data_IF_152858317826
#
_entry.id   IF_152858317826
#
_cell.length_a   1.000
_cell.length_b   1.000
_cell.length_c   1.000
_cell.angle_alpha   90.00
_cell.angle_beta   90.00
_cell.angle_gamma   90.00
#
_symmetry.space_group_name_H-M   'P 1'
#
loop_
_entity.id
_entity.type
_entity.pdbx_description
1 polymer ?
#
# COMPACT_ATOMS: atom_id res chain seq x y z
N UNK A 1 -11.11 -5.82 8.60
CA UNK A 1 -10.76 -4.70 7.75
C UNK A 1 -10.12 -3.52 8.98
N UNK A 2 -8.90 -3.28 8.14
CA UNK A 2 -8.19 -2.40 8.91
C UNK A 2 -7.37 -1.01 8.01
N UNK A 3 -7.69 0.14 8.58
CA UNK A 3 -7.35 1.26 7.62
C UNK A 3 -6.03 2.27 8.20
N UNK A 4 -5.23 2.66 7.30
CA UNK A 4 -4.20 3.13 7.46
C UNK A 4 -4.13 4.26 6.55
N UNK A 5 -3.67 5.54 7.13
CA UNK A 5 -3.36 7.02 6.85
C UNK A 5 -2.05 7.12 6.14
N UNK A 6 -2.02 7.27 4.97
CA UNK A 6 -0.88 7.31 4.11
C UNK A 6 -0.16 8.80 4.60
N UNK A 7 1.48 8.89 4.87
CA UNK A 7 1.71 9.90 5.60
C UNK A 7 1.91 11.18 4.37
N UNK A 8 1.79 12.24 4.33
CA UNK A 8 1.88 13.27 3.50
C UNK A 8 3.30 13.03 2.56
N UNK A 9 4.61 12.61 3.13
CA UNK A 9 5.35 12.85 2.17
C UNK A 9 6.14 11.46 2.11
N UNK A 10 5.59 10.52 1.78
CA UNK A 10 6.07 8.85 1.53
C UNK A 10 7.45 8.54 0.54
N UNK A 11 8.48 9.35 1.37
CA UNK A 11 9.71 9.33 0.20
C UNK A 11 10.27 7.74 0.06
N UNK A 12 10.32 7.13 1.30
CA UNK A 12 11.64 5.88 1.78
C UNK A 12 10.53 4.61 2.25
N UNK A 13 11.45 3.20 2.16
CA UNK A 13 11.13 2.34 2.76
C UNK A 13 10.52 2.46 3.88
N UNK A 14 11.55 3.14 4.51
CA UNK A 14 11.79 3.20 5.86
C UNK A 14 10.51 3.96 6.43
N UNK A 15 9.97 4.81 5.73
CA UNK A 15 8.05 5.50 5.98
C UNK A 15 6.96 4.48 6.03
N UNK A 16 7.10 3.33 4.79
CA UNK A 16 6.16 2.28 4.73
C UNK A 16 6.55 1.63 5.83
N UNK A 17 7.75 0.92 6.21
CA UNK A 17 7.45 0.05 7.54
C UNK A 17 7.00 1.01 8.47
N UNK A 18 7.64 2.31 8.74
CA UNK A 18 7.03 2.58 10.27
C UNK A 18 5.56 2.63 9.74
N UNK A 19 4.80 2.45 8.87
CA UNK A 19 3.80 2.81 8.71
C UNK A 19 2.61 1.49 9.00
N UNK A 20 3.61 0.62 8.26
CA UNK A 20 3.43 -1.10 8.44
C UNK A 20 3.49 -2.36 10.11
N UNK A 21 4.15 -1.57 10.84
CA UNK A 21 4.55 -1.30 12.24
C UNK A 21 3.07 -1.50 12.85
N UNK A 22 2.13 -1.42 12.62
CA UNK A 22 0.51 -0.62 13.36
C UNK A 22 -0.11 -2.13 12.85
N UNK A 23 0.53 -2.93 12.03
CA UNK A 23 -0.52 -3.67 11.43
C UNK A 23 -0.14 -5.29 11.98
N UNK A 24 -0.57 -6.15 12.37
CA UNK A 24 0.22 -7.45 12.31
C UNK A 24 0.52 -8.49 11.36
N UNK A 25 1.39 -9.01 12.00
CA UNK A 25 2.34 -10.14 11.26
C UNK A 25 1.39 -11.19 10.08
N UNK A 26 0.46 -11.17 10.11
CA UNK A 26 -0.81 -12.33 9.53
C UNK A 26 -2.09 -11.17 8.90
N UNK A 27 -2.08 -11.02 7.77
CA UNK A 27 -3.21 -10.84 7.20
C UNK A 27 -4.23 -11.20 6.35
N UNK A 28 -4.31 -12.39 6.22
CA UNK A 28 -4.61 -13.50 5.74
C UNK A 28 -6.35 -13.35 5.55
N UNK A 29 -7.29 -12.89 6.52
CA UNK A 29 -8.18 -12.94 6.48
C UNK A 29 -8.71 -11.60 6.54
N UNK A 30 -7.77 -10.25 6.44
CA UNK A 30 -7.70 -8.66 6.50
C UNK A 30 -7.95 -8.43 5.01
N UNK A 31 -8.79 -7.11 4.86
CA UNK A 31 -9.13 -6.55 4.06
C UNK A 31 -7.74 -5.06 4.33
N UNK A 32 -7.31 -4.86 3.48
CA UNK A 32 -6.28 -3.43 4.32
C UNK A 32 -6.70 -2.38 3.35
N UNK A 33 -7.42 -1.27 4.24
CA UNK A 33 -7.43 0.19 3.20
C UNK A 33 -6.07 1.35 3.61
N UNK A 34 -5.44 1.36 2.81
CA UNK A 34 -4.70 2.57 2.45
C UNK A 34 -5.57 3.80 1.96
N UNK A 35 -5.60 4.84 3.20
CA UNK A 35 -6.21 6.16 3.13
C UNK A 35 -5.14 7.58 2.36
N UNK A 36 -5.27 7.81 1.35
CA UNK A 36 -4.18 8.52 0.58
C UNK A 36 -4.85 10.32 0.34
N UNK A 37 -5.95 10.74 1.09
CA UNK A 37 -6.63 11.75 1.71
C UNK A 37 -5.65 12.43 1.87
N UNK A 38 -4.73 12.65 2.78
CA UNK A 38 -3.28 13.53 3.04
C UNK A 38 -1.95 13.24 2.14
N UNK A 39 -1.71 12.24 1.13
CA UNK A 39 -0.56 12.31 0.71
C UNK A 39 -0.29 13.60 -0.40
N UNK A 40 1.05 13.72 -0.47
CA UNK A 40 0.97 14.62 -1.49
C UNK A 40 2.20 14.40 -2.51
N UNK A 41 3.05 13.31 -1.85
CA UNK A 41 4.25 13.10 -2.73
C UNK A 41 4.44 11.30 -2.33
N UNK A 42 4.70 10.52 -3.27
CA UNK A 42 5.16 8.95 -2.63
C UNK A 42 6.10 8.72 -3.69
N UNK A 43 7.02 7.45 -3.36
CA UNK A 43 7.93 7.52 -3.99
C UNK A 43 7.84 5.59 -4.70
N UNK A 44 7.94 5.26 -5.75
CA UNK A 44 7.98 3.88 -6.40
C UNK A 44 8.57 2.93 -5.33
N UNK A 45 10.00 3.54 -4.57
CA UNK A 45 10.24 2.45 -3.44
C UNK A 45 9.02 2.33 -1.96
N UNK A 46 8.74 3.42 -2.30
CA UNK A 46 7.37 3.39 -0.71
C UNK A 46 6.39 2.15 -1.65
N UNK A 47 5.70 2.71 -2.31
CA UNK A 47 4.64 1.49 -3.24
C UNK A 47 5.10 0.14 -3.38
N UNK A 48 6.21 -0.11 -3.45
CA UNK A 48 6.85 -1.25 -3.70
C UNK A 48 7.01 -1.86 -2.20
N UNK A 49 7.53 -1.12 -1.37
CA UNK A 49 7.26 -2.22 0.27
C UNK A 49 6.06 -2.16 0.82
N UNK A 50 5.00 -1.50 0.29
CA UNK A 50 3.46 -1.54 1.01
C UNK A 50 3.43 -2.36 0.16
N UNK A 51 3.17 -2.96 -1.25
CA UNK A 51 2.66 -3.96 -1.90
C UNK A 51 3.35 -5.31 -1.83
N UNK A 52 4.51 -5.66 -1.28
CA UNK A 52 5.44 -6.36 -0.95
C UNK A 52 5.12 -6.83 0.51
N UNK A 53 4.64 -5.78 1.60
CA UNK A 53 4.75 -5.88 2.87
C UNK A 53 3.04 -7.20 3.37
N UNK A 54 2.41 -5.99 2.76
CA UNK A 54 0.71 -5.99 2.95
C UNK A 54 0.59 -7.43 1.94
N UNK A 55 0.65 -7.62 0.76
CA UNK A 55 0.30 -8.47 0.27
C UNK A 55 0.87 -9.94 -0.21
N UNK A 56 2.24 -9.70 -0.07
CA UNK A 56 3.04 -11.02 -0.29
C UNK A 56 3.54 -11.56 1.17
N UNK A 57 4.14 -10.56 1.54
CA UNK A 57 4.98 -11.38 3.27
C UNK A 57 3.67 -11.50 4.65
N UNK A 58 2.87 -10.49 4.86
CA UNK A 58 1.40 -10.41 5.20
C UNK A 58 0.35 -11.67 4.94
N UNK A 59 0.46 -11.57 3.47
CA UNK A 59 -0.65 -12.20 3.00
C UNK A 59 -1.97 -11.48 3.27
N UNK A 60 -2.23 -10.20 3.50
CA UNK A 60 -3.49 -9.72 2.67
C UNK A 60 -4.37 -9.69 1.74
N UNK A 61 -5.84 -10.57 2.70
CA UNK A 61 -6.65 -10.50 1.44
C UNK A 61 -7.05 -10.01 0.18
N UNK A 62 -6.72 -8.56 0.52
CA UNK A 62 -6.76 -7.76 -0.24
C UNK A 62 -6.07 -5.95 -0.04
N UNK A 63 -5.75 -5.13 -0.51
CA UNK A 63 -5.16 -3.81 -0.85
C UNK A 63 -6.10 -3.02 -1.37
N UNK A 64 -6.50 -1.93 -0.34
CA UNK A 64 -7.81 -1.06 -1.05
C UNK A 64 -7.02 0.18 -0.93
N UNK A 65 -6.53 0.89 -1.89
CA UNK A 65 -5.85 2.43 -1.80
C UNK A 65 -6.88 3.32 -2.28
N UNK A 66 -7.17 4.70 -1.84
CA UNK A 66 -8.65 5.10 -1.60
C UNK A 66 -7.98 6.68 -1.83
N UNK A 67 -9.04 7.34 -2.24
CA UNK A 67 -8.75 8.98 -2.36
C UNK A 67 -7.70 9.75 -2.75
N UNK A 68 -7.00 8.33 -3.83
CA UNK A 68 -5.39 9.08 -4.23
C UNK A 68 -5.61 10.42 -5.27
N UNK A 69 -5.16 11.33 -5.01
CA UNK A 69 -5.12 12.77 -5.85
C UNK A 69 -3.61 12.48 -6.68
N UNK A 70 -2.69 11.94 -6.45
CA UNK A 70 -1.64 11.57 -7.50
C UNK A 70 -1.16 10.17 -8.35
N UNK A 71 -2.11 10.47 -9.53
CA UNK A 71 -2.08 9.36 -10.19
C UNK A 71 -0.40 8.54 -10.79
N UNK A 72 0.21 9.18 -10.55
CA UNK A 72 1.52 8.33 -10.51
C UNK A 72 2.12 7.53 -9.54
N UNK A 73 1.59 7.72 -8.33
CA UNK A 73 1.41 7.21 -7.27
C UNK A 73 0.58 5.80 -7.54
N UNK A 74 -0.58 5.98 -8.18
CA UNK A 74 -1.64 4.81 -8.83
C UNK A 74 -0.67 3.42 -9.18
N UNK A 75 0.33 4.46 -10.50
CA UNK A 75 0.63 3.40 -11.48
C UNK A 75 1.90 2.75 -10.59
N UNK A 76 2.42 3.38 -9.63
CA UNK A 76 3.70 2.64 -8.82
C UNK A 76 3.14 1.48 -8.33
N UNK A 77 1.70 1.73 -7.65
CA UNK A 77 1.38 0.61 -7.19
C UNK A 77 0.35 -0.33 -8.00
N UNK A 78 0.14 -0.08 -9.28
CA UNK A 78 -0.01 -0.91 -10.19
C UNK A 78 0.70 -2.00 -10.56
N UNK A 79 2.13 -1.09 -11.10
CA UNK A 79 3.14 -1.76 -11.57
C UNK A 79 3.78 -2.69 -10.56
N UNK A 80 4.26 -2.48 -9.34
CA UNK A 80 4.41 -3.37 -8.34
C UNK A 80 3.66 -4.93 -7.84
N UNK A 81 2.30 -4.28 -8.06
CA UNK A 81 1.39 -5.46 -7.84
C UNK A 81 1.33 -6.54 -8.90
N UNK A 82 2.00 -5.81 -10.18
CA UNK A 82 2.13 -6.79 -11.33
C UNK A 82 3.24 -7.54 -10.98
N UNK A 83 4.16 -6.90 -10.91
CA UNK A 83 5.66 -7.54 -10.89
C UNK A 83 5.79 -8.60 -9.68
N UNK A 84 4.70 -8.59 -8.62
CA UNK A 84 5.03 -9.94 -7.73
C UNK A 84 3.47 -10.20 -7.88
N UNK A 85 2.65 -10.24 -8.82
CA UNK A 85 1.67 -11.21 -9.43
C UNK A 85 0.77 -11.41 -8.31
N UNK A 86 0.56 -9.82 -7.63
CA UNK A 86 -1.05 -10.08 -6.54
C UNK A 86 -1.58 -8.88 -7.42
N UNK A 87 -1.60 -8.54 -8.37
CA UNK A 87 -2.48 -7.43 -8.79
C UNK A 87 -4.36 -7.92 -8.74
N UNK A 88 -4.77 -8.80 -8.52
CA UNK A 88 -5.96 -9.11 -8.41
C UNK A 88 -6.85 -9.21 -7.12
N UNK A 89 -5.28 -8.66 -5.85
CA UNK A 89 -5.73 -8.30 -4.19
C UNK A 89 -5.59 -6.66 -4.55
N UNK A 90 -5.32 -6.08 -5.42
CA UNK A 90 -5.16 -4.69 -5.30
C UNK A 90 -6.20 -3.64 -5.89
N UNK A 91 -6.67 -2.65 -5.66
CA UNK A 91 -7.87 -2.16 -6.10
C UNK A 91 -7.13 -0.35 -5.71
N UNK A 92 -7.17 0.57 -7.12
CA UNK A 92 -6.95 1.86 -6.82
C UNK A 92 -8.20 2.70 -7.21
N UNK A 93 -8.54 3.48 -5.92
CA UNK A 93 -9.84 4.31 -6.51
C UNK A 93 -9.89 5.56 -5.98
#
# INVERSE_FOLDING_TARGET
MTVLDAPSLAGSRDTAQQLLRALPHDLSDAEVILDCGGLLAATVSFADELVHEILVVRHARALRVVRVSDDEFGEYLAQRATEHEVSDRLSVA
#
